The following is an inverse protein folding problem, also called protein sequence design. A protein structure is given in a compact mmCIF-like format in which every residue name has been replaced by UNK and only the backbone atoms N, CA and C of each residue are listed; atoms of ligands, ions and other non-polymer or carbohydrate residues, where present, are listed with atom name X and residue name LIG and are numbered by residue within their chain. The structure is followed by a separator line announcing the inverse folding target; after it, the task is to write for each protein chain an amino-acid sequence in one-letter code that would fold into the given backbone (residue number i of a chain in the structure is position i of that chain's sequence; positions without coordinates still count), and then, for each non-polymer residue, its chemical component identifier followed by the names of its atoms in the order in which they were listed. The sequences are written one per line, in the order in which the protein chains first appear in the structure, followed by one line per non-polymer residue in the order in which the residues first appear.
data_IF_571717430856
#
_entry.id   IF_571717430856
#
_cell.length_a   1.000
_cell.length_b   1.000
_cell.length_c   1.000
_cell.angle_alpha   90.00
_cell.angle_beta   90.00
_cell.angle_gamma   90.00
#
_symmetry.space_group_name_H-M   'P 1'
#
loop_
_entity.id
_entity.type
_entity.pdbx_description
1 polymer ?
#
# COMPACT_ATOMS: atom_id res chain seq x y z
N UNK A 1 1.31 -8.21 28.91
CA UNK A 1 0.62 -6.73 28.50
C UNK A 1 0.76 -7.01 26.55
N UNK A 2 0.75 -8.40 25.93
CA UNK A 2 0.67 -8.74 24.59
C UNK A 2 -0.38 -8.85 24.00
N UNK A 3 -1.21 -9.74 24.24
CA UNK A 3 -2.75 -10.03 23.53
C UNK A 3 -3.63 -9.27 23.76
N UNK A 4 -3.72 -7.76 24.16
CA UNK A 4 -4.99 -7.52 24.06
C UNK A 4 -5.52 -6.47 22.86
N UNK A 5 -4.23 -6.04 22.21
CA UNK A 5 -4.29 -5.05 21.17
C UNK A 5 -5.11 -5.33 19.91
N UNK A 6 -4.90 -6.54 20.03
CA UNK A 6 -5.60 -7.62 18.67
C UNK A 6 -6.77 -8.09 18.65
N UNK A 7 -7.22 -8.52 19.37
CA UNK A 7 -8.88 -8.99 19.86
C UNK A 7 -10.31 -7.68 19.33
N UNK A 8 -9.51 -6.41 19.66
CA UNK A 8 -10.36 -5.21 19.50
C UNK A 8 -10.74 -4.96 17.73
N UNK A 9 -9.69 -4.97 17.09
CA UNK A 9 -9.40 -4.92 15.96
C UNK A 9 -10.33 -6.19 15.24
N UNK A 10 -10.20 -7.20 15.16
CA UNK A 10 -11.57 -8.11 14.15
C UNK A 10 -12.89 -8.20 14.89
N UNK A 11 -13.06 -7.63 16.00
CA UNK A 11 -14.63 -7.46 16.61
C UNK A 11 -15.29 -6.95 15.34
N UNK A 12 -14.64 -5.85 14.73
CA UNK A 12 -15.47 -5.31 13.59
C UNK A 12 -15.11 -5.26 12.82
N UNK A 13 -15.14 -6.66 12.15
CA UNK A 13 -14.82 -7.49 10.80
C UNK A 13 -15.75 -7.87 9.95
N UNK A 14 -17.15 -7.10 10.05
CA UNK A 14 -18.23 -6.83 9.17
C UNK A 14 -18.69 -5.82 8.54
N UNK A 15 -16.79 -5.16 8.10
CA UNK A 15 -17.40 -4.29 7.39
C UNK A 15 -16.09 -3.99 6.63
N UNK A 16 -16.03 -3.83 5.29
CA UNK A 16 -14.72 -3.55 4.46
C UNK A 16 -13.79 -2.94 5.01
N UNK A 17 -12.77 -3.56 6.01
CA UNK A 17 -11.51 -3.43 6.38
C UNK A 17 -10.37 -2.99 5.68
N UNK A 18 -9.77 -1.52 5.29
CA UNK A 18 -8.97 -1.34 4.37
C UNK A 18 -7.74 -0.54 5.75
N UNK A 19 -6.28 -1.78 4.87
CA UNK A 19 -5.20 -1.12 6.47
C UNK A 19 -4.54 -0.92 5.03
N UNK A 20 -4.00 0.87 5.48
CA UNK A 20 -3.10 1.56 4.92
C UNK A 20 -1.56 1.39 5.17
N UNK A 21 -0.48 1.16 4.85
CA UNK A 21 1.16 1.43 5.37
C UNK A 21 1.07 2.53 4.77
N UNK A 22 1.74 3.52 5.83
CA UNK A 22 2.60 4.92 5.76
C UNK A 22 3.73 4.59 5.52
N UNK A 23 4.40 5.61 5.63
CA UNK A 23 6.07 5.49 5.73
C UNK A 23 7.34 5.60 5.01
N UNK A 24 7.99 6.26 4.73
CA UNK A 24 9.20 6.59 4.19
C UNK A 24 9.57 5.08 3.08
N UNK A 25 10.19 5.76 1.88
CA UNK A 25 10.98 4.60 0.89
C UNK A 25 11.46 3.62 1.36
N UNK A 26 11.74 2.23 0.92
CA UNK A 26 12.67 1.33 1.35
C UNK A 26 12.33 1.15 2.91
N UNK A 27 11.41 1.14 3.86
CA UNK A 27 11.30 0.92 4.89
C UNK A 27 10.74 -0.29 5.45
N UNK A 28 10.46 -1.03 3.94
CA UNK A 28 9.82 -2.41 3.72
C UNK A 28 8.44 -2.58 4.00
N UNK A 29 7.88 -1.22 3.23
CA UNK A 29 6.23 -1.46 3.52
C UNK A 29 5.73 -2.44 2.46
N UNK A 30 5.96 -2.44 1.16
CA UNK A 30 5.63 -3.42 0.33
C UNK A 30 5.81 -5.18 1.44
N UNK A 31 7.15 -5.37 1.32
CA UNK A 31 7.25 -6.65 2.13
C UNK A 31 5.88 -7.12 3.23
N UNK A 32 5.90 -6.31 5.05
CA UNK A 32 5.22 -5.99 5.52
C UNK A 32 3.51 -6.14 4.64
N UNK A 33 2.88 -5.44 3.55
CA UNK A 33 2.09 -5.37 3.57
C UNK A 33 1.65 -6.89 2.60
N UNK A 34 2.47 -7.48 1.88
CA UNK A 34 1.97 -8.68 1.42
C UNK A 34 2.32 -9.54 2.44
N UNK A 35 3.02 -9.80 3.33
CA UNK A 35 2.78 -10.90 5.02
C UNK A 35 1.56 -10.25 5.46
N UNK A 36 0.93 -9.27 5.58
CA UNK A 36 -0.09 -9.19 6.38
C UNK A 36 -1.59 -9.63 5.57
N UNK A 37 -1.43 -9.00 3.97
CA UNK A 37 -2.25 -9.88 3.08
C UNK A 37 -2.50 -11.05 3.14
N UNK A 38 -1.64 -11.99 3.15
CA UNK A 38 -1.44 -13.77 3.78
C UNK A 38 -1.92 -13.72 5.02
N UNK A 39 -1.43 -13.17 5.50
CA UNK A 39 -1.97 -13.52 7.34
C UNK A 39 -4.28 -12.89 7.53
N UNK A 40 -4.37 -12.07 6.96
CA UNK A 40 -5.40 -11.70 6.75
C UNK A 40 -6.52 -12.33 5.93
N UNK A 41 -5.99 -12.77 4.79
CA UNK A 41 -6.53 -13.30 3.53
C UNK A 41 -7.48 -12.18 2.92
N UNK A 42 -6.52 -11.11 2.64
CA UNK A 42 -7.09 -9.69 2.31
C UNK A 42 -6.27 -9.84 0.88
N UNK A 43 -6.86 -8.57 0.15
CA UNK A 43 -6.05 -8.07 -1.11
C UNK A 43 -4.78 -7.61 -0.60
N UNK A 44 -3.71 -7.65 -1.35
CA UNK A 44 -2.46 -6.47 -1.34
C UNK A 44 -2.61 -6.14 -2.60
N UNK A 45 -2.10 -4.40 -2.51
CA UNK A 45 -2.29 -3.32 -3.44
C UNK A 45 -1.63 -2.34 -3.01
N UNK A 46 -0.09 -2.54 -4.07
CA UNK A 46 0.98 -1.59 -3.73
C UNK A 46 0.52 -0.15 -5.12
N UNK A 47 0.49 1.17 -4.47
CA UNK A 47 0.26 2.09 -5.41
C UNK A 47 1.15 2.68 -6.35
N UNK A 48 2.37 2.49 -5.87
CA UNK A 48 3.06 2.33 -7.70
C UNK A 48 2.76 1.93 -8.85
N UNK A 49 2.41 0.19 -8.12
CA UNK A 49 2.47 -0.43 -9.00
C UNK A 49 0.46 -0.49 -10.24
N UNK A 50 -0.41 0.46 -9.29
CA UNK A 50 -1.49 1.04 -9.83
C UNK A 50 -0.80 1.87 -11.13
N UNK A 51 -0.23 3.12 -10.55
CA UNK A 51 0.17 4.17 -11.16
C UNK A 51 1.13 3.90 -12.01
N UNK A 52 1.92 2.77 -12.13
CA UNK A 52 2.61 2.28 -13.73
C UNK A 52 1.72 1.54 -14.67
N UNK A 53 0.59 0.74 -13.85
CA UNK A 53 -0.52 0.21 -15.12
C UNK A 53 -0.87 1.48 -15.76
N UNK A 54 -1.64 2.15 -14.79
CA UNK A 54 -2.44 3.77 -15.60
C UNK A 54 -1.65 4.56 -16.74
N UNK A 55 0.03 4.53 -15.99
CA UNK A 55 1.02 5.27 -17.28
C UNK A 55 1.03 4.41 -18.25
N UNK A 56 1.04 2.90 -18.18
CA UNK A 56 1.80 1.85 -18.90
C UNK A 56 3.55 2.79 -19.24
N UNK A 57 4.51 2.87 -18.21
CA UNK A 57 5.39 2.70 -18.06
C UNK A 57 5.63 2.97 -16.93
N UNK A 58 7.03 2.28 -16.08
CA UNK A 58 7.56 2.26 -15.03
C UNK A 58 7.68 3.50 -13.95
N UNK A 59 7.71 3.99 -13.01
CA UNK A 59 7.85 5.30 -12.19
C UNK A 59 8.83 5.89 -12.06
N UNK A 60 9.90 4.96 -12.37
CA UNK A 60 11.42 5.40 -12.51
C UNK A 60 10.87 6.31 -14.00
N UNK A 61 10.42 5.72 -15.38
CA UNK A 61 10.21 6.46 -16.53
C UNK A 61 9.60 7.75 -16.72
N UNK A 62 8.67 7.53 -15.83
CA UNK A 62 7.47 8.32 -15.39
C UNK A 62 8.15 9.75 -15.19
N UNK A 63 8.90 9.30 -14.08
CA UNK A 63 9.72 10.84 -13.06
C UNK A 63 11.11 11.15 -14.16
N UNK A 64 11.52 10.52 -14.53
CA UNK A 64 12.23 11.29 -16.08
C UNK A 64 11.92 11.83 -16.50
N UNK A 65 10.92 11.56 -16.67
CA UNK A 65 9.77 12.11 -18.73
C UNK A 65 9.87 13.41 -18.21
N UNK A 66 8.24 13.24 -17.11
CA UNK A 66 7.69 14.06 -16.41
C UNK A 66 7.74 15.01 -15.32
N UNK A 67 8.99 14.30 -14.56
CA UNK A 67 9.34 15.30 -12.70
C UNK A 67 8.86 14.61 -11.94
N UNK A 68 8.44 15.15 -10.76
CA UNK A 68 8.37 14.39 -9.32
C UNK A 68 6.48 14.90 -9.41
N UNK A 69 6.59 16.03 -9.65
CA UNK A 69 5.18 16.69 -9.63
C UNK A 69 4.11 16.08 -10.55
N UNK A 70 4.13 15.65 -11.52
CA UNK A 70 3.50 14.59 -12.38
C UNK A 70 3.24 13.54 -11.73
N UNK A 71 4.35 13.05 -11.23
CA UNK A 71 4.26 11.66 -10.13
C UNK A 71 3.34 11.75 -9.25
N UNK A 72 3.95 13.22 -8.00
CA UNK A 72 2.70 13.25 -6.75
C UNK A 72 1.07 13.24 -7.20
N UNK A 73 0.77 13.95 -8.57
CA UNK A 73 -0.58 14.64 -9.27
C UNK A 73 -1.40 12.85 -9.42
N UNK A 74 -0.87 11.82 -9.60
CA UNK A 74 -1.05 10.97 -10.23
C UNK A 74 -1.37 9.94 -8.41
N UNK A 75 -0.71 10.53 -7.38
CA UNK A 75 -1.34 9.44 -5.97
C UNK A 75 -2.35 9.95 -5.85
N UNK A 76 -3.38 10.31 -6.61
CA UNK A 76 -5.15 11.20 -6.32
C UNK A 76 -6.01 10.14 -6.70
#
# INVERSE_FOLDING_TARGET
MRGQVFSGFLAGAGQNMKIILIGYRATGKSTIGLLLSEKLKIPFVDTDCLIEEAAGMPVKKLIELKGWEEFRKRET
#
